data_IF_799217682358
#
_entry.id   IF_799217682358
#
_cell.length_a   1.000
_cell.length_b   1.000
_cell.length_c   1.000
_cell.angle_alpha   90.00
_cell.angle_beta   90.00
_cell.angle_gamma   90.00
#
_symmetry.space_group_name_H-M   'P 1'
#
loop_
_entity.id
_entity.type
_entity.pdbx_description
1 polymer ?
#
# COMPACT_ATOMS: atom_id res chain seq x y z
N UNK A 1 15.18 6.42 -24.45
CA UNK A 1 15.34 7.48 -23.46
C UNK A 1 14.73 6.61 -21.98
N UNK A 2 13.36 6.28 -22.45
CA UNK A 2 12.86 5.22 -21.26
C UNK A 2 13.47 4.16 -21.17
N UNK A 3 14.15 3.55 -21.98
CA UNK A 3 14.53 2.35 -21.51
C UNK A 3 15.92 2.22 -20.34
N UNK A 4 16.71 3.62 -20.87
CA UNK A 4 17.83 3.73 -19.89
C UNK A 4 17.60 4.64 -19.26
N UNK A 5 16.64 4.97 -18.57
CA UNK A 5 15.87 5.23 -17.47
C UNK A 5 15.57 4.15 -16.31
N UNK A 6 14.73 2.97 -17.24
CA UNK A 6 14.63 1.72 -16.76
C UNK A 6 15.46 1.18 -15.94
N UNK A 7 16.52 0.87 -16.95
CA UNK A 7 18.15 -0.14 -16.60
C UNK A 7 18.74 0.90 -15.67
N UNK A 8 19.03 2.19 -15.64
CA UNK A 8 19.34 2.84 -14.31
C UNK A 8 18.52 2.28 -12.88
N UNK A 9 17.27 2.38 -12.71
CA UNK A 9 16.42 1.94 -11.61
C UNK A 9 16.16 0.76 -11.62
N UNK A 10 16.66 -0.49 -12.39
CA UNK A 10 17.14 -1.87 -11.96
C UNK A 10 18.50 -1.77 -11.55
N UNK A 11 19.42 -1.45 -11.34
CA UNK A 11 20.49 -0.75 -10.82
C UNK A 11 20.91 -0.38 -9.56
N UNK A 12 19.95 0.61 -9.78
CA UNK A 12 19.79 0.90 -8.04
C UNK A 12 19.14 0.31 -7.01
N UNK A 13 18.73 -0.89 -7.49
CA UNK A 13 17.86 -1.49 -6.47
C UNK A 13 16.81 -0.64 -5.31
N UNK A 14 16.54 0.12 -5.68
CA UNK A 14 15.58 1.16 -5.27
C UNK A 14 14.25 1.04 -5.63
N UNK A 15 13.08 0.77 -4.56
CA UNK A 15 11.58 1.05 -5.06
C UNK A 15 11.17 1.94 -4.36
N UNK A 16 10.07 2.78 -4.82
CA UNK A 16 9.15 3.66 -4.44
C UNK A 16 7.81 3.10 -4.06
N UNK A 17 7.48 3.03 -2.59
CA UNK A 17 6.05 2.61 -2.19
C UNK A 17 4.76 3.55 -1.70
N UNK A 18 4.08 3.48 -1.96
CA UNK A 18 3.54 4.67 -1.79
C UNK A 18 1.80 3.64 -0.96
N UNK A 19 1.84 3.93 0.59
CA UNK A 19 0.85 3.69 1.64
C UNK A 19 -0.01 4.57 1.48
N UNK A 20 -1.50 4.20 1.16
CA UNK A 20 -2.38 4.99 1.06
C UNK A 20 -3.90 4.25 1.85
N UNK A 21 -4.41 4.79 1.81
CA UNK A 21 -6.04 4.16 2.64
C UNK A 21 -6.64 5.44 3.73
N UNK A 22 -8.20 4.78 3.86
CA UNK A 22 -8.55 5.69 4.73
C UNK A 22 -7.71 6.10 6.22
N UNK A 23 -8.26 7.18 6.76
CA UNK A 23 -7.80 7.36 8.40
C UNK A 23 -8.35 6.44 9.08
N UNK A 24 -7.24 6.08 10.08
CA UNK A 24 -7.01 4.70 11.10
C UNK A 24 -7.30 3.75 10.35
N UNK A 25 -6.83 2.86 9.29
CA UNK A 25 -6.86 1.91 8.37
C UNK A 25 -5.51 1.12 9.15
N UNK A 26 -4.46 1.70 9.60
CA UNK A 26 -3.14 1.40 10.11
C UNK A 26 -2.06 1.31 9.39
N UNK A 27 -1.93 2.19 8.57
CA UNK A 27 -0.81 2.56 7.95
C UNK A 27 0.37 2.73 8.36
N UNK A 28 0.37 3.72 9.43
CA UNK A 28 1.73 4.23 10.14
C UNK A 28 2.08 3.03 11.15
N UNK A 29 1.41 2.38 11.92
CA UNK A 29 1.42 1.32 12.86
C UNK A 29 2.52 0.43 12.03
N UNK A 30 1.72 -0.26 10.30
CA UNK A 30 2.58 -1.63 9.35
C UNK A 30 3.94 -0.52 9.99
N UNK A 31 4.27 0.50 9.00
CA UNK A 31 5.40 0.77 8.90
C UNK A 31 6.06 1.02 9.97
N UNK A 32 5.82 1.58 11.00
CA UNK A 32 6.57 1.11 12.54
C UNK A 32 6.97 -0.37 12.87
N UNK A 33 5.71 -1.45 12.81
CA UNK A 33 6.06 -2.44 12.90
C UNK A 33 6.81 -3.10 11.91
N UNK A 34 7.08 -2.66 10.46
CA UNK A 34 8.03 -3.52 9.94
C UNK A 34 9.36 -2.88 9.93
N UNK A 35 10.06 -1.92 10.89
CA UNK A 35 11.01 -0.74 11.30
C UNK A 35 11.22 -1.65 12.59
N UNK A 36 10.13 -2.50 13.03
CA UNK A 36 10.65 -2.53 14.43
C UNK A 36 10.48 -1.68 16.01
N UNK A 37 9.77 -1.21 15.23
CA UNK A 37 9.47 0.72 16.40
C UNK A 37 8.00 -0.03 17.12
N UNK A 38 8.09 1.29 18.34
CA UNK A 38 7.36 1.09 19.19
C UNK A 38 5.25 1.01 18.21
N UNK A 39 4.54 0.27 18.23
CA UNK A 39 3.42 0.40 17.92
C UNK A 39 2.07 1.32 18.71
N UNK A 40 2.76 1.09 20.12
CA UNK A 40 1.62 1.65 20.94
C UNK A 40 1.29 3.16 21.02
N UNK A 41 2.16 3.72 20.58
CA UNK A 41 1.90 5.46 20.16
C UNK A 41 1.87 5.73 18.98
N UNK A 42 0.98 6.25 18.54
CA UNK A 42 1.00 6.61 16.77
C UNK A 42 -0.25 7.14 17.39
N UNK A 43 -0.26 8.48 16.81
CA UNK A 43 -1.72 10.11 16.21
C UNK A 43 -1.76 9.54 14.83
N UNK A 44 -2.28 10.63 14.41
CA UNK A 44 -3.08 10.40 12.77
C UNK A 44 -2.02 11.48 12.10
N UNK A 45 -1.65 11.00 10.91
CA UNK A 45 0.04 11.20 10.13
C UNK A 45 -0.81 12.87 9.99
N UNK A 46 -0.34 13.77 9.84
CA UNK A 46 -0.55 15.30 8.92
C UNK A 46 0.83 15.33 8.01
N UNK A 47 0.03 15.09 6.67
CA UNK A 47 1.26 15.41 5.74
C UNK A 47 1.37 13.41 5.19
N UNK A 48 2.77 13.28 5.63
CA UNK A 48 3.50 12.36 5.28
C UNK A 48 4.42 12.46 5.64
N UNK A 49 5.09 10.79 5.75
CA UNK A 49 6.42 10.25 6.44
C UNK A 49 7.39 9.08 5.35
N UNK A 50 8.32 9.49 5.88
CA UNK A 50 9.17 8.18 3.97
C UNK A 50 10.39 7.67 5.57
N UNK A 51 10.07 6.41 5.29
CA UNK A 51 10.67 5.40 5.80
C UNK A 51 11.24 4.10 4.66
N UNK A 52 12.80 4.36 4.82
CA UNK A 52 13.72 3.47 3.83
C UNK A 52 14.02 2.00 4.35
N UNK A 53 13.77 1.00 4.13
CA UNK A 53 13.67 -0.60 4.85
C UNK A 53 14.58 -1.00 3.41
N UNK A 54 15.89 -1.67 4.04
CA UNK A 54 16.05 -3.05 3.58
C UNK A 54 15.61 -4.03 3.25
N UNK A 55 14.85 -4.66 2.29
CA UNK A 55 14.59 -5.56 1.92
C UNK A 55 14.87 -6.70 0.75
N UNK A 56 15.80 -7.78 0.98
CA UNK A 56 16.09 -8.52 -0.01
C UNK A 56 17.08 -7.73 -1.37
N UNK A 57 17.93 -6.92 -0.35
CA UNK A 57 19.27 -5.71 -1.39
C UNK A 57 18.31 -5.18 -1.96
N UNK A 58 17.16 -4.60 -1.96
CA UNK A 58 16.40 -3.52 -2.16
C UNK A 58 16.40 -2.67 -1.01
N UNK A 59 16.46 -1.28 -1.71
CA UNK A 59 15.54 0.12 -0.71
C UNK A 59 14.61 0.20 -0.36
N UNK A 60 13.45 0.07 -0.30
CA UNK A 60 11.84 0.23 -0.07
C UNK A 60 11.88 2.00 0.41
N UNK A 61 11.47 2.90 -0.43
CA UNK A 61 11.68 4.20 0.06
C UNK A 61 9.26 4.12 0.40
N UNK A 62 9.17 3.65 1.77
CA UNK A 62 7.84 3.84 1.73
C UNK A 62 7.22 5.47 2.19
N UNK A 63 6.83 5.62 1.75
CA UNK A 63 5.52 6.73 1.56
C UNK A 63 4.48 6.48 2.04
N UNK A 64 4.32 6.98 3.89
CA UNK A 64 2.93 6.90 4.74
C UNK A 64 2.19 8.43 3.94
N UNK A 65 1.11 8.09 4.30
CA UNK A 65 0.38 9.55 3.91
C UNK A 65 -0.73 10.18 4.97
N UNK A 66 -1.29 10.43 5.15
CA UNK A 66 -2.08 11.10 6.00
C UNK A 66 -3.74 10.81 5.03
N UNK A 67 -4.60 9.77 5.68
CA UNK A 67 -5.61 9.17 5.42
C UNK A 67 -7.18 10.32 5.67
N UNK A 68 -6.65 10.90 6.61
CA UNK A 68 -8.37 11.34 7.22
C UNK A 68 -8.45 12.20 5.23
N UNK A 69 -10.14 12.52 5.70
CA UNK A 69 -10.63 12.97 4.32
C UNK A 69 -10.44 14.66 4.47
N UNK A 70 -9.74 15.45 5.15
CA UNK A 70 -9.15 16.54 4.56
C UNK A 70 -8.15 16.62 3.61
N UNK A 71 -7.71 15.73 3.72
CA UNK A 71 -6.06 15.92 3.22
C UNK A 71 -5.86 15.08 2.14
N UNK A 72 -7.03 14.00 1.59
CA UNK A 72 -6.58 13.57 0.17
C UNK A 72 -6.85 13.72 -0.92
N UNK A 73 -7.33 14.97 -0.86
CA UNK A 73 -7.33 15.79 -1.77
C UNK A 73 -5.61 16.10 -2.48
N UNK A 74 -4.61 15.76 -0.90
CA UNK A 74 -3.24 15.90 -1.42
C UNK A 74 -2.58 14.61 -1.91
N UNK A 75 -3.28 13.55 -1.83
CA UNK A 75 -2.41 12.46 -2.55
C UNK A 75 -2.10 12.43 -3.45
N UNK A 76 -2.43 12.44 -4.75
CA UNK A 76 -2.35 13.40 -5.64
C UNK A 76 -0.24 13.80 -6.30
N UNK A 77 0.10 14.24 -4.76
CA UNK A 77 1.45 15.25 -4.78
C UNK A 77 2.20 14.05 -4.97
N UNK A 78 1.60 12.81 -4.42
CA UNK A 78 2.92 11.53 -4.17
C UNK A 78 2.55 10.29 -4.87
N UNK A 79 1.74 10.48 -6.26
CA UNK A 79 1.73 9.67 -7.31
C UNK A 79 2.73 9.36 -8.46
N UNK A 80 3.75 10.24 -8.57
CA UNK A 80 4.92 10.34 -9.64
C UNK A 80 5.92 9.31 -9.18
N UNK A 81 6.33 8.46 -9.65
CA UNK A 81 7.70 6.88 -9.62
C UNK A 81 7.31 6.32 -8.49
N UNK A 82 5.46 5.65 -8.52
CA UNK A 82 5.39 4.76 -7.87
C UNK A 82 5.88 3.33 -8.01
N UNK A 83 6.19 2.98 -7.71
CA UNK A 83 6.51 1.20 -8.11
C UNK A 83 5.27 0.42 -7.76
N UNK A 84 5.03 0.76 -6.26
CA UNK A 84 3.46 0.04 -5.77
C UNK A 84 2.68 0.35 -4.83
N UNK A 85 1.90 0.58 -5.02
CA UNK A 85 0.45 0.64 -4.02
C UNK A 85 0.51 0.00 -2.95
N UNK A 86 0.63 0.07 -1.79
CA UNK A 86 -0.33 -0.30 -0.83
C UNK A 86 -1.21 0.56 -0.20
N UNK A 87 -2.18 -0.22 -0.29
CA UNK A 87 -3.81 -0.08 0.29
C UNK A 87 -4.03 -0.44 0.78
N UNK A 88 -4.03 0.20 2.33
CA UNK A 88 -4.27 -0.88 3.92
C UNK A 88 -5.50 -0.35 4.17
N UNK A 89 -6.65 -1.36 4.60
CA UNK A 89 -7.76 -1.36 4.98
C UNK A 89 -8.20 -1.50 5.93
N UNK A 90 -9.31 -1.22 6.88
CA UNK A 90 -9.66 -1.60 8.28
C UNK A 90 -10.86 -2.78 8.41
N UNK A 91 -9.88 -3.76 8.68
CA UNK A 91 -10.95 -5.17 8.22
C UNK A 91 -12.10 -5.16 9.04
N UNK A 92 -12.32 -3.95 10.22
CA UNK A 92 -13.31 -3.90 11.11
C UNK A 92 -14.23 -2.98 10.80
N UNK A 93 -14.08 -2.01 9.92
CA UNK A 93 -14.91 -0.77 9.48
C UNK A 93 -15.51 -1.37 8.21
N UNK A 94 -16.67 -1.71 8.49
CA UNK A 94 -18.14 -2.43 7.70
C UNK A 94 -18.51 -1.21 6.65
N UNK A 95 -18.78 -0.29 7.56
CA UNK A 95 -19.27 1.36 7.41
C UNK A 95 -18.70 2.04 6.40
N UNK A 96 -17.46 2.11 6.99
CA UNK A 96 -16.68 2.82 5.08
C UNK A 96 -15.73 1.92 4.07
N UNK A 97 -16.41 0.55 3.98
CA UNK A 97 -15.83 -0.23 3.11
C UNK A 97 -16.39 0.48 1.39
N UNK A 98 -17.56 1.09 1.00
CA UNK A 98 -17.69 1.78 0.26
C UNK A 98 -16.90 3.00 0.23
N UNK A 99 -16.56 3.98 1.08
CA UNK A 99 -15.91 4.95 0.80
C UNK A 99 -14.40 4.64 0.52
N UNK A 100 -13.97 3.45 0.94
CA UNK A 100 -12.84 2.84 0.86
C UNK A 100 -12.84 2.24 -0.61
N UNK A 101 -13.78 1.89 -1.51
CA UNK A 101 -13.64 1.40 -2.43
C UNK A 101 -13.74 2.35 -3.59
N UNK A 102 -14.29 3.76 -3.43
CA UNK A 102 -14.72 4.79 -4.09
C UNK A 102 -13.07 5.44 -4.23
N UNK A 103 -12.20 5.71 -3.14
CA UNK A 103 -11.10 6.38 -2.67
C UNK A 103 -9.88 5.59 -3.93
N UNK A 104 -10.59 4.23 -3.45
CA UNK A 104 -8.91 3.17 -4.47
C UNK A 104 -9.43 3.16 -6.01
N UNK A 105 -10.59 2.75 -6.12
CA UNK A 105 -10.79 3.20 -7.95
C UNK A 105 -10.76 4.32 -8.38
N UNK A 106 -11.37 5.43 -7.85
CA UNK A 106 -10.70 7.07 -7.84
C UNK A 106 -9.23 6.97 -8.36
N UNK A 107 -8.59 6.78 -7.51
CA UNK A 107 -7.08 7.14 -7.10
C UNK A 107 -6.11 6.14 -8.32
N UNK A 108 -7.14 4.54 -8.79
CA UNK A 108 -6.82 3.91 -9.67
C UNK A 108 -6.57 4.39 -11.17
N UNK A 109 -7.37 5.77 -11.43
CA UNK A 109 -7.32 5.75 -13.10
C UNK A 109 -6.52 7.12 -12.95
N UNK A 110 -5.90 7.30 -12.16
CA UNK A 110 -4.56 8.35 -11.92
C UNK A 110 -3.46 7.70 -13.06
N UNK A 111 -3.30 8.26 -14.26
CA UNK A 111 -2.16 7.87 -15.29
C UNK A 111 -1.10 8.25 -14.73
N UNK A 112 -0.23 8.65 -13.62
CA UNK A 112 0.93 8.56 -12.62
C UNK A 112 1.12 7.51 -11.69
N UNK A 113 -0.16 6.70 -12.07
CA UNK A 113 0.02 5.23 -11.28
C UNK A 113 0.18 3.91 -12.44
N UNK A 114 -0.26 4.32 -13.58
CA UNK A 114 -0.10 3.51 -14.44
C UNK A 114 0.95 2.39 -14.25
N UNK A 115 1.01 1.24 -14.66
CA UNK A 115 1.84 0.07 -14.39
C UNK A 115 2.82 0.02 -12.79
N UNK A 116 1.96 0.91 -11.61
CA UNK A 116 2.04 0.32 -9.93
C UNK A 116 1.34 -0.88 -9.79
N UNK A 117 2.09 -1.89 -9.03
CA UNK A 117 1.42 -2.99 -8.47
C UNK A 117 0.57 -2.10 -7.16
N UNK A 118 -0.33 -3.15 -7.36
CA UNK A 118 -1.55 -2.92 -5.67
C UNK A 118 -0.96 -4.19 -5.12
N UNK A 119 -0.94 -3.95 -3.79
CA UNK A 119 -1.05 -4.93 -2.47
C UNK A 119 -2.18 -4.11 -1.79
N UNK A 120 -3.10 -4.72 -1.51
CA UNK A 120 -4.02 -4.64 -0.70
C UNK A 120 -3.93 -5.02 1.03
N UNK A 121 -3.62 -4.58 1.97
CA UNK A 121 -3.83 -5.23 3.34
C UNK A 121 -5.09 -5.03 3.85
N UNK A 122 -5.27 -6.26 4.01
CA UNK A 122 -6.62 -6.57 5.37
C UNK A 122 -6.25 -6.89 6.38
N UNK A 123 -6.26 -5.34 7.25
CA UNK A 123 -5.40 -4.75 8.29
C UNK A 123 -6.43 -5.00 9.44
N UNK A 124 -6.11 -5.25 10.80
CA UNK A 124 -6.77 -5.47 11.87
C UNK A 124 -7.23 -7.32 11.68
N UNK A 125 -6.79 -8.20 11.35
CA UNK A 125 -7.28 -9.16 11.43
C UNK A 125 -7.05 -9.93 12.50
N UNK A 126 -6.29 -9.38 13.47
CA UNK A 126 -6.16 -10.12 15.24
C UNK A 126 -7.66 -9.27 16.14
N UNK A 127 -8.06 -8.29 15.32
CA UNK A 127 -9.82 -8.52 15.58
C UNK A 127 -10.85 -9.36 15.84
N UNK A 128 -11.43 -9.93 16.74
CA UNK A 128 -13.18 -10.67 16.77
C UNK A 128 -14.17 -9.58 15.74
N UNK A 129 -14.59 -10.57 14.99
CA UNK A 129 -15.78 -10.02 13.87
C UNK A 129 -15.51 -9.09 12.85
N UNK A 130 -13.92 -8.59 12.81
CA UNK A 130 -13.73 -8.66 11.50
C UNK A 130 -13.66 -9.06 10.21
N UNK A 131 -13.73 -8.28 9.00
CA UNK A 131 -14.06 -8.86 7.71
C UNK A 131 -13.26 -9.72 7.20
N UNK A 132 -13.72 -11.19 6.59
CA UNK A 132 -12.75 -11.85 6.03
C UNK A 132 -12.56 -11.34 4.80
N UNK A 133 -11.62 -12.42 3.76
CA UNK A 133 -10.67 -11.54 2.85
C UNK A 133 -12.36 -11.31 1.65
N UNK A 134 -13.20 -12.36 1.40
CA UNK A 134 -14.21 -12.37 0.64
C UNK A 134 -14.86 -11.22 0.75
N UNK A 135 -15.62 -10.58 2.21
CA UNK A 135 -16.16 -9.70 2.04
C UNK A 135 -15.08 -8.27 1.58
N UNK A 136 -14.10 -8.19 2.30
CA UNK A 136 -13.21 -7.15 1.61
C UNK A 136 -13.03 -7.18 -0.19
N UNK A 137 -12.70 -7.92 -0.28
CA UNK A 137 -12.62 -8.47 -2.04
C UNK A 137 -14.09 -8.09 -2.94
N UNK A 138 -14.99 -8.29 -2.53
CA UNK A 138 -16.33 -8.20 -2.54
C UNK A 138 -16.42 -6.49 -2.76
N UNK A 139 -16.79 -5.69 -0.90
CA UNK A 139 -16.74 -4.53 -1.22
C UNK A 139 -15.83 -3.56 -1.92
N UNK A 140 -14.55 -3.83 -1.88
CA UNK A 140 -13.74 -3.22 -2.84
C UNK A 140 -13.58 -3.34 -4.35
N UNK A 141 -14.70 -4.53 -4.63
CA UNK A 141 -14.70 -5.02 -6.29
C UNK A 141 -13.54 -4.86 -6.94
N UNK A 142 -12.45 -6.04 -5.98
CA UNK A 142 -11.27 -6.15 -6.77
C UNK A 142 -11.08 -6.81 -8.08
N UNK A 143 -12.05 -7.67 -8.41
CA UNK A 143 -12.22 -8.58 -9.19
C UNK A 143 -12.63 -7.31 -10.93
N UNK A 144 -12.92 -6.48 -10.66
CA UNK A 144 -13.44 -5.46 -11.34
C UNK A 144 -11.95 -4.83 -11.64
N UNK A 145 -10.55 -4.50 -11.11
CA UNK A 145 -9.43 -4.07 -11.33
C UNK A 145 -8.93 -4.74 -12.33
N UNK A 146 -8.86 -4.13 -13.75
CA UNK A 146 -8.29 -5.05 -14.62
C UNK A 146 -6.74 -4.20 -15.18
N UNK A 147 -6.97 -3.28 -14.93
CA UNK A 147 -5.43 -2.03 -14.78
C UNK A 147 -4.60 -2.13 -14.40
N UNK A 148 -4.32 -2.58 -13.05
CA UNK A 148 -3.35 -3.28 -12.27
C UNK A 148 -3.16 -4.43 -12.04
N UNK A 149 -2.28 -5.19 -11.90
CA UNK A 149 -1.80 -6.57 -10.45
C UNK A 149 -1.84 -6.23 -9.30
N UNK A 150 -2.82 -7.05 -9.19
CA UNK A 150 -2.98 -6.87 -7.25
C UNK A 150 -3.07 -8.56 -6.78
N UNK A 151 -2.70 -7.92 -5.51
CA UNK A 151 -2.80 -9.35 -4.42
C UNK A 151 -3.67 -8.76 -3.01
N UNK A 152 -4.44 -9.16 -2.18
CA UNK A 152 -5.11 -9.32 -1.25
C UNK A 152 -3.91 -10.00 -0.29
N UNK A 153 -3.94 -9.17 0.93
CA UNK A 153 -3.48 -10.09 1.94
C UNK A 153 -4.44 -9.91 4.15
N UNK A 154 -4.37 -10.47 4.18
CA UNK A 154 -5.09 -10.58 5.63
C UNK A 154 -3.62 -9.77 6.42
N UNK A 155 -3.69 -9.44 7.08
CA UNK A 155 -2.90 -8.83 8.20
C UNK A 155 -3.07 -8.16 9.55
N UNK A 156 -2.02 -8.18 10.32
CA UNK A 156 -2.30 -7.41 11.38
C UNK A 156 -0.77 -6.58 11.34
N UNK A 157 -0.84 -5.03 11.71
CA UNK A 157 -0.38 -4.14 12.24
C UNK A 157 0.57 -4.75 13.75
N UNK A 158 -0.58 -5.08 14.38
CA UNK A 158 -0.19 -5.49 16.21
C UNK A 158 0.67 -6.45 16.24
N UNK A 159 0.17 -7.40 15.48
CA UNK A 159 0.76 -8.51 15.90
C UNK A 159 2.37 -8.64 14.54
N UNK A 160 1.76 -8.76 13.79
CA UNK A 160 3.10 -8.74 12.47
C UNK A 160 2.65 -9.56 11.58
N UNK A 161 1.92 -9.95 11.80
CA UNK A 161 1.19 -11.01 10.67
C UNK A 161 1.21 -10.75 9.56
N UNK A 162 1.82 -11.58 8.64
CA UNK A 162 2.11 -11.18 6.46
C UNK A 162 2.53 -9.84 6.17
N UNK A 163 2.98 -9.32 7.29
CA UNK A 163 3.39 -7.94 6.54
C UNK A 163 4.85 -8.10 6.17
N UNK A 164 5.53 -8.98 6.15
CA UNK A 164 7.20 -9.51 5.55
C UNK A 164 6.53 -10.52 3.94
N UNK A 165 4.94 -11.01 4.37
CA UNK A 165 4.68 -11.57 3.41
C UNK A 165 4.45 -10.44 2.12
N UNK A 166 3.53 -9.60 2.71
CA UNK A 166 2.80 -8.67 1.76
C UNK A 166 4.29 -7.66 0.68
N UNK A 167 5.41 -7.62 1.64
CA UNK A 167 6.38 -6.80 1.02
C UNK A 167 6.83 -7.67 0.11
N UNK A 168 7.05 -9.32 0.42
CA UNK A 168 7.92 -10.32 -0.48
C UNK A 168 6.94 -9.67 -1.78
N UNK A 169 5.68 -10.17 -1.85
CA UNK A 169 5.05 -9.73 -2.92
C UNK A 169 5.02 -8.86 -4.16
N UNK A 170 4.95 -7.42 -3.31
CA UNK A 170 6.02 -6.33 -3.71
C UNK A 170 6.85 -6.19 -4.19
N UNK A 171 7.85 -6.51 -3.61
CA UNK A 171 9.32 -6.60 -4.73
C UNK A 171 9.10 -7.68 -5.62
N UNK A 172 8.64 -8.61 -5.42
CA UNK A 172 8.30 -9.73 -6.62
C UNK A 172 7.59 -9.58 -7.95
N UNK A 173 6.65 -8.79 -7.53
CA UNK A 173 5.84 -8.05 -8.51
C UNK A 173 6.35 -7.07 -9.10
N UNK A 174 6.81 -5.92 -8.53
CA UNK A 174 7.63 -4.90 -8.79
C UNK A 174 8.85 -5.30 -10.00
N UNK A 175 9.70 -6.57 -9.29
CA UNK A 175 10.58 -6.58 -10.25
C UNK A 175 10.52 -7.02 -11.86
N UNK A 176 9.49 -8.11 -11.59
CA UNK A 176 8.50 -8.83 -12.65
C UNK A 176 8.55 -7.89 -14.03
N UNK A 177 7.77 -6.95 -13.77
CA UNK A 177 7.48 -5.70 -14.56
C UNK A 177 8.66 -4.75 -15.03
N UNK A 178 9.63 -4.35 -13.81
CA UNK A 178 11.11 -4.01 -14.70
C UNK A 178 11.86 -4.32 -15.27
N UNK A 179 11.57 -6.05 -15.64
CA UNK A 179 11.87 -6.78 -16.16
C UNK A 179 11.54 -7.52 -17.65
N UNK A 180 9.76 -6.97 -17.79
CA UNK A 180 9.21 -7.54 -19.01
C UNK A 180 9.78 -6.25 -20.11
N UNK A 181 9.93 -5.36 -19.65
CA UNK A 181 9.81 -4.08 -20.61
C UNK A 181 11.21 -3.79 -20.45
#
# INVERSE_FOLDING_TARGET
>A
MLSILRKARLKDKEMRILMLGLDNAGKTTIVKKIMGEDVNTVSPTLGFIIKTIDYDGYKLNIWDVGGQKTLRSYWRNYFEKTDALIWVVDATDRLRIEDCREELHGLLQEERLSGASLLVFANKTDVNGCMDEQEILQGLQLEAIRTHHWHILRCSAMTGTNLKEGLAWVVDDAKKRLFLY
#
